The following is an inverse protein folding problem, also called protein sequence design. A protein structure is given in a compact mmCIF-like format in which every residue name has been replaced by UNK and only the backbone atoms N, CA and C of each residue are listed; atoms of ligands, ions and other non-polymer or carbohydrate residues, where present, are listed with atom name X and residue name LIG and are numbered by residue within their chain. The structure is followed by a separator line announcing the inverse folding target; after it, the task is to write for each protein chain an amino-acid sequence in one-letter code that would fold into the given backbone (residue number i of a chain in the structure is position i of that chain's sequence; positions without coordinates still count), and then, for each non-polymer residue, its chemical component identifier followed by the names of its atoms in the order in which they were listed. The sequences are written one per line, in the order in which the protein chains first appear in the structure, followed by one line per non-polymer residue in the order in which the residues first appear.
data_IF_776160237200
#
_entry.id   IF_776160237200
#
_cell.length_a   1.000
_cell.length_b   1.000
_cell.length_c   1.000
_cell.angle_alpha   90.00
_cell.angle_beta   90.00
_cell.angle_gamma   90.00
#
_symmetry.space_group_name_H-M   'P 1'
#
loop_
_entity.id
_entity.type
_entity.pdbx_description
1 polymer ?
#
# COMPACT_ATOMS: atom_id res chain seq x y z
N UNK A 1 -11.90 -43.63 55.50
CA UNK A 1 -12.87 -42.99 56.84
C UNK A 1 -13.94 -43.59 56.75
N UNK A 2 -14.60 -44.61 56.61
CA UNK A 2 -16.00 -45.53 57.05
C UNK A 2 -15.18 -46.57 58.10
N UNK A 3 -14.15 -47.34 57.84
CA UNK A 3 -13.45 -47.96 58.66
C UNK A 3 -13.51 -48.25 59.68
N UNK A 4 -13.26 -46.88 60.10
CA UNK A 4 -12.97 -47.10 62.02
C UNK A 4 -14.20 -46.29 63.02
N UNK A 5 -14.55 -46.29 62.08
CA UNK A 5 -16.11 -46.21 63.20
C UNK A 5 -17.20 -47.43 63.25
N UNK A 6 -16.62 -48.09 62.37
CA UNK A 6 -17.52 -49.92 62.74
C UNK A 6 -16.44 -49.94 64.10
N UNK A 7 -15.56 -50.38 64.25
CA UNK A 7 -14.63 -51.08 65.20
C UNK A 7 -14.48 -50.24 66.33
N UNK A 8 -14.80 -48.95 66.89
CA UNK A 8 -15.57 -48.56 67.81
C UNK A 8 -16.61 -48.44 68.53
N UNK A 9 -18.08 -48.62 67.89
CA UNK A 9 -19.25 -49.07 67.96
C UNK A 9 -19.29 -50.52 68.89
N UNK A 10 -18.63 -51.89 68.07
CA UNK A 10 -18.84 -52.67 68.71
C UNK A 10 -17.67 -53.50 69.86
N UNK A 11 -17.16 -52.65 70.55
CA UNK A 11 -16.48 -52.84 71.63
C UNK A 11 -17.36 -51.68 73.28
N UNK A 12 -18.06 -51.21 73.09
CA UNK A 12 -18.59 -50.24 73.95
C UNK A 12 -20.26 -51.34 74.39
N UNK A 13 -20.54 -51.87 73.39
CA UNK A 13 -22.14 -52.96 73.55
C UNK A 13 -21.70 -53.82 73.99
N UNK A 14 -20.94 -54.66 74.42
CA UNK A 14 -20.14 -56.06 75.38
C UNK A 14 -19.75 -55.44 76.63
N UNK A 15 -19.03 -54.41 77.05
CA UNK A 15 -19.45 -53.79 78.85
C UNK A 15 -20.54 -53.42 78.57
N UNK A 16 -21.46 -52.71 78.32
CA UNK A 16 -23.02 -52.54 78.91
C UNK A 16 -23.70 -54.09 79.36
N UNK A 17 -23.96 -54.96 78.39
CA UNK A 17 -24.32 -56.44 79.18
C UNK A 17 -23.73 -57.15 80.10
N UNK A 18 -22.42 -56.76 80.79
CA UNK A 18 -22.11 -57.20 81.84
C UNK A 18 -22.01 -56.56 82.65
N UNK A 19 -22.34 -55.22 82.91
CA UNK A 19 -22.72 -54.36 83.92
C UNK A 19 -24.07 -54.64 83.86
N UNK A 20 -25.28 -54.71 83.44
CA UNK A 20 -26.55 -54.63 83.62
C UNK A 20 -26.57 -56.01 84.73
N UNK A 21 -25.65 -57.28 83.85
CA UNK A 21 -26.13 -58.26 85.01
C UNK A 21 -25.79 -58.23 86.70
N UNK A 22 -24.60 -57.60 86.48
CA UNK A 22 -24.11 -57.49 87.98
C UNK A 22 -25.71 -56.62 88.90
N UNK A 23 -26.26 -55.71 88.46
CA UNK A 23 -27.65 -54.73 89.26
C UNK A 23 -28.66 -55.75 89.16
N UNK A 24 -28.73 -56.42 88.32
CA UNK A 24 -30.12 -57.47 88.61
C UNK A 24 -29.49 -58.54 89.58
N UNK A 25 -28.38 -58.48 89.93
CA UNK A 25 -28.40 -59.71 91.22
C UNK A 25 -28.61 -58.71 92.65
N UNK A 26 -28.04 -57.45 92.52
CA UNK A 26 -27.80 -56.81 93.79
C UNK A 26 -29.73 -56.64 94.07
N UNK A 27 -30.15 -56.17 93.58
CA UNK A 27 -31.39 -55.88 93.37
C UNK A 27 -32.33 -57.39 93.38
N UNK A 28 -32.04 -58.50 93.71
CA UNK A 28 -32.45 -60.09 93.66
C UNK A 28 -32.33 -59.96 95.12
N UNK A 29 -30.59 -59.89 95.59
CA UNK A 29 -30.42 -60.01 97.05
C UNK A 29 -30.98 -59.15 97.97
N UNK A 30 -31.40 -57.72 97.67
CA UNK A 30 -32.09 -56.58 98.54
C UNK A 30 -33.71 -57.13 98.98
N UNK A 31 -34.35 -58.35 98.01
CA UNK A 31 -35.80 -58.33 97.94
C UNK A 31 -35.54 -59.60 98.78
N UNK A 32 -34.69 -60.66 98.69
CA UNK A 32 -34.58 -61.70 99.57
C UNK A 32 -34.18 -61.48 100.75
N UNK A 33 -33.02 -60.24 101.03
CA UNK A 33 -33.61 -60.13 102.26
C UNK A 33 -34.28 -59.71 103.04
N UNK A 34 -35.16 -58.93 102.42
CA UNK A 34 -37.08 -58.47 103.09
C UNK A 34 -37.92 -59.29 103.32
N UNK A 35 -37.34 -60.76 102.68
CA UNK A 35 -38.19 -61.98 103.10
C UNK A 35 -37.38 -62.88 104.10
N UNK A 36 -36.77 -62.51 104.63
CA UNK A 36 -35.90 -63.18 105.77
C UNK A 36 -36.13 -62.33 107.13
N UNK A 37 -36.98 -61.59 107.45
CA UNK A 37 -37.56 -60.33 108.43
C UNK A 37 -38.24 -60.82 109.45
N UNK A 38 -38.80 -61.62 109.17
CA UNK A 38 -40.84 -62.17 109.36
C UNK A 38 -40.27 -63.36 110.83
N UNK A 39 -38.86 -63.84 111.01
CA UNK A 39 -38.74 -64.52 112.19
C UNK A 39 -38.21 -64.62 113.49
N UNK A 40 -37.47 -63.54 113.97
CA UNK A 40 -37.04 -62.89 114.82
C UNK A 40 -36.88 -61.55 114.98
N UNK A 41 -37.40 -60.65 116.01
CA UNK A 41 -37.34 -59.47 116.79
C UNK A 41 -36.02 -58.91 116.58
N UNK A 42 -35.35 -59.21 117.43
CA UNK A 42 -33.92 -58.56 118.12
C UNK A 42 -33.14 -58.07 117.24
N UNK A 43 -32.71 -57.98 116.07
CA UNK A 43 -31.81 -57.45 115.08
C UNK A 43 -32.41 -56.36 114.36
N UNK A 44 -32.85 -55.53 114.81
CA UNK A 44 -33.68 -54.47 114.24
C UNK A 44 -32.83 -53.36 114.63
N UNK A 45 -31.56 -53.36 115.13
CA UNK A 45 -30.64 -52.40 115.18
C UNK A 45 -29.72 -52.24 114.82
N UNK A 46 -29.18 -53.30 114.10
CA UNK A 46 -28.59 -54.19 112.56
C UNK A 46 -28.94 -53.96 111.66
N UNK A 47 -30.16 -54.05 111.46
CA UNK A 47 -30.90 -53.65 110.32
C UNK A 47 -30.89 -52.32 109.93
N UNK A 48 -31.34 -51.42 110.88
CA UNK A 48 -31.31 -49.64 110.27
C UNK A 48 -30.12 -49.70 110.18
N UNK A 49 -29.34 -49.89 110.88
CA UNK A 49 -27.39 -49.66 110.72
C UNK A 49 -26.54 -50.00 108.85
N UNK A 50 -27.40 -51.28 109.09
CA UNK A 50 -27.38 -51.69 107.38
C UNK A 50 -27.92 -50.55 106.27
N UNK A 51 -29.31 -50.53 106.12
CA UNK A 51 -30.42 -49.52 105.56
C UNK A 51 -29.89 -48.11 105.46
N UNK A 52 -28.82 -48.07 106.32
CA UNK A 52 -28.58 -46.54 106.45
C UNK A 52 -27.00 -46.20 105.82
N UNK A 53 -26.53 -47.59 106.10
CA UNK A 53 -25.19 -47.72 104.95
C UNK A 53 -25.55 -47.62 103.40
N UNK A 54 -26.85 -48.65 103.49
CA UNK A 54 -27.04 -48.55 102.35
C UNK A 54 -27.97 -47.30 100.79
N UNK A 55 -28.61 -46.63 102.04
CA UNK A 55 -28.85 -45.86 101.67
C UNK A 55 -28.00 -44.51 101.01
N UNK A 56 -26.83 -44.19 101.99
CA UNK A 56 -25.50 -43.35 102.02
C UNK A 56 -24.97 -43.78 100.52
N UNK A 57 -24.56 -45.22 100.30
CA UNK A 57 -24.01 -45.68 99.20
C UNK A 57 -25.08 -45.21 97.91
N UNK A 58 -26.20 -45.39 98.13
CA UNK A 58 -27.03 -45.08 96.70
C UNK A 58 -26.91 -43.48 96.62
N UNK A 59 -26.47 -42.89 97.58
CA UNK A 59 -27.33 -41.21 97.78
C UNK A 59 -25.29 -40.90 96.77
N UNK A 60 -23.98 -41.73 97.71
CA UNK A 60 -23.17 -41.21 96.70
C UNK A 60 -22.73 -42.16 95.23
N UNK A 61 -23.37 -43.44 94.89
CA UNK A 61 -23.32 -43.24 93.97
C UNK A 61 -24.12 -42.60 92.91
N UNK A 62 -25.30 -42.34 93.30
CA UNK A 62 -26.16 -41.63 92.48
C UNK A 62 -25.96 -39.87 92.31
N UNK A 63 -25.01 -39.42 93.01
CA UNK A 63 -23.73 -38.33 92.82
C UNK A 63 -22.97 -38.29 91.83
N UNK A 64 -22.08 -39.35 91.94
CA UNK A 64 -20.96 -40.03 90.77
C UNK A 64 -21.59 -40.06 89.41
N UNK A 65 -23.22 -40.66 89.25
CA UNK A 65 -23.67 -40.62 88.18
C UNK A 65 -23.93 -39.29 87.69
N UNK A 66 -24.23 -38.33 88.27
CA UNK A 66 -25.12 -36.79 88.10
C UNK A 66 -23.42 -36.01 87.91
N UNK A 67 -22.61 -36.04 88.28
CA UNK A 67 -20.99 -35.67 87.91
C UNK A 67 -20.54 -36.76 86.77
N UNK A 68 -20.68 -37.49 86.42
CA UNK A 68 -20.02 -38.33 85.38
C UNK A 68 -21.28 -37.62 84.24
N UNK A 69 -22.44 -37.30 84.51
CA UNK A 69 -23.25 -36.92 83.25
C UNK A 69 -23.05 -35.35 82.82
N UNK A 70 -22.65 -34.60 83.82
CA UNK A 70 -22.05 -33.20 83.75
C UNK A 70 -21.01 -33.47 83.11
N UNK A 71 -19.88 -34.31 83.04
CA UNK A 71 -18.46 -34.29 82.79
C UNK A 71 -18.86 -34.86 81.11
N UNK A 72 -19.72 -35.51 81.26
CA UNK A 72 -20.23 -36.18 79.47
C UNK A 72 -20.67 -35.20 78.33
N UNK A 73 -21.71 -34.23 79.22
CA UNK A 73 -22.44 -33.24 78.73
C UNK A 73 -21.29 -32.23 78.82
N UNK A 74 -20.20 -31.95 79.07
CA UNK A 74 -19.37 -30.69 78.72
C UNK A 74 -18.16 -30.99 78.08
N UNK A 75 -17.72 -32.59 78.05
CA UNK A 75 -16.82 -33.26 76.65
C UNK A 75 -17.56 -33.14 74.97
N UNK A 76 -19.18 -33.41 75.10
CA UNK A 76 -19.85 -32.95 74.09
C UNK A 76 -20.01 -32.11 73.66
N UNK A 77 -20.18 -30.78 74.08
CA UNK A 77 -19.95 -29.17 74.11
C UNK A 77 -18.75 -28.83 73.74
N UNK A 78 -17.66 -29.58 74.29
CA UNK A 78 -16.43 -29.29 73.47
C UNK A 78 -15.96 -29.73 72.43
N UNK A 79 -16.30 -31.15 72.05
CA UNK A 79 -16.35 -31.72 70.73
C UNK A 79 -17.06 -31.36 69.48
N UNK A 80 -18.61 -31.06 70.11
CA UNK A 80 -19.04 -30.14 69.41
C UNK A 80 -18.52 -28.95 68.87
N UNK A 81 -18.16 -27.85 69.48
CA UNK A 81 -17.14 -26.77 69.32
C UNK A 81 -15.66 -26.58 68.68
N UNK A 82 -14.89 -27.96 68.47
CA UNK A 82 -13.86 -28.39 68.14
C UNK A 82 -14.61 -28.68 66.64
N UNK A 83 -15.40 -29.26 66.56
CA UNK A 83 -15.84 -29.85 65.12
C UNK A 83 -16.71 -28.34 64.36
N UNK A 84 -17.03 -27.42 65.40
CA UNK A 84 -17.74 -26.22 64.52
C UNK A 84 -16.51 -25.64 63.61
N UNK A 85 -15.61 -25.11 64.90
CA UNK A 85 -13.97 -24.34 64.40
C UNK A 85 -13.42 -25.40 63.48
N UNK A 86 -13.41 -26.18 63.25
CA UNK A 86 -12.97 -27.33 62.20
C UNK A 86 -13.37 -26.89 60.67
N UNK A 87 -15.28 -26.95 61.22
CA UNK A 87 -15.49 -27.03 59.67
C UNK A 87 -15.74 -25.21 59.03
N UNK A 88 -15.60 -24.32 60.33
CA UNK A 88 -15.63 -23.02 59.69
C UNK A 88 -14.12 -22.68 59.20
N UNK A 89 -13.11 -23.61 59.84
CA UNK A 89 -11.46 -23.47 58.35
C UNK A 89 -12.37 -24.31 57.84
N UNK A 90 -12.28 -25.38 57.27
CA UNK A 90 -12.61 -26.03 56.28
C UNK A 90 -13.19 -24.94 54.70
N UNK A 91 -14.24 -24.34 55.77
CA UNK A 91 -14.96 -23.13 54.41
C UNK A 91 -13.94 -21.88 54.13
N UNK A 92 -13.10 -21.40 55.38
CA UNK A 92 -12.40 -20.09 54.76
C UNK A 92 -11.33 -20.75 53.87
N UNK A 93 -10.77 -22.18 54.11
CA UNK A 93 -9.88 -22.86 53.23
C UNK A 93 -10.38 -22.65 51.49
N UNK A 94 -11.87 -22.90 51.45
CA UNK A 94 -12.23 -23.70 50.45
C UNK A 94 -12.68 -21.93 49.78
N UNK A 95 -12.85 -20.91 50.46
CA UNK A 95 -13.27 -19.89 50.00
C UNK A 95 -11.92 -19.15 49.28
N UNK A 96 -10.90 -19.31 49.68
CA UNK A 96 -9.70 -18.72 49.15
C UNK A 96 -9.23 -19.65 48.18
N UNK A 97 -9.14 -20.86 48.23
CA UNK A 97 -9.05 -22.32 46.98
C UNK A 97 -9.92 -21.67 46.15
N UNK A 98 -11.18 -21.02 45.51
CA UNK A 98 -12.37 -20.31 45.04
C UNK A 98 -11.30 -19.33 44.32
N UNK A 99 -11.29 -18.13 45.32
CA UNK A 99 -10.62 -16.90 44.84
C UNK A 99 -9.27 -17.36 44.34
N UNK A 100 -8.24 -17.74 44.19
CA UNK A 100 -6.89 -18.46 43.67
C UNK A 100 -7.26 -19.28 42.37
N UNK A 101 -8.30 -19.95 42.14
CA UNK A 101 -8.95 -20.24 40.82
C UNK A 101 -9.44 -19.01 40.23
N UNK A 102 -10.24 -18.38 40.68
CA UNK A 102 -10.84 -17.24 39.96
C UNK A 102 -9.56 -15.86 39.08
N UNK A 103 -8.72 -15.69 39.72
CA UNK A 103 -7.32 -15.10 39.67
C UNK A 103 -7.28 -15.80 38.89
N UNK A 104 -6.50 -17.14 38.57
CA UNK A 104 -5.81 -17.80 37.87
C UNK A 104 -6.74 -17.58 36.48
N UNK A 105 -7.82 -17.93 36.31
CA UNK A 105 -9.04 -17.89 35.38
C UNK A 105 -8.52 -16.44 34.75
N UNK A 106 -9.08 -15.44 35.71
CA UNK A 106 -8.99 -14.07 34.85
C UNK A 106 -7.48 -13.83 33.92
N UNK A 107 -5.78 -14.30 34.64
CA UNK A 107 -4.62 -14.24 34.21
C UNK A 107 -4.87 -15.14 32.77
N UNK A 108 -5.61 -15.96 32.64
CA UNK A 108 -5.85 -17.02 31.53
C UNK A 108 -6.53 -16.31 30.48
N UNK A 109 -7.59 -15.64 30.97
CA UNK A 109 -8.27 -14.54 30.15
C UNK A 109 -7.66 -13.59 29.35
N UNK A 110 -7.10 -12.98 30.31
CA UNK A 110 -6.21 -11.74 29.99
C UNK A 110 -4.82 -12.45 28.51
N UNK A 111 -4.26 -13.52 28.95
CA UNK A 111 -3.70 -13.80 27.88
C UNK A 111 -3.82 -14.65 27.03
N UNK A 112 -5.17 -15.35 26.67
CA UNK A 112 -6.16 -15.51 25.73
C UNK A 112 -6.40 -13.95 24.83
N UNK A 113 -6.84 -12.86 24.89
CA UNK A 113 -7.01 -11.77 24.87
C UNK A 113 -5.93 -10.95 24.62
N UNK A 114 -4.86 -10.75 24.72
CA UNK A 114 -3.43 -10.40 24.15
C UNK A 114 -3.19 -11.27 23.23
N UNK A 115 -2.98 -13.00 23.19
CA UNK A 115 -2.82 -14.00 21.66
C UNK A 115 -3.67 -13.10 21.10
N UNK A 116 -4.79 -12.96 20.80
CA UNK A 116 -5.73 -12.57 19.99
C UNK A 116 -5.07 -11.23 19.34
N UNK A 117 -5.22 -10.41 20.18
CA UNK A 117 -4.48 -9.07 19.60
C UNK A 117 -3.55 -9.13 18.94
N UNK A 118 -2.10 -9.72 19.43
CA UNK A 118 -1.03 -10.16 18.65
C UNK A 118 -1.03 -10.94 17.50
N UNK A 119 -2.01 -11.83 17.78
CA UNK A 119 -2.40 -12.37 16.17
C UNK A 119 -2.89 -11.61 14.53
N UNK A 120 -4.07 -10.42 15.14
CA UNK A 120 -4.39 -9.74 14.39
C UNK A 120 -3.46 -8.67 13.85
N UNK A 121 -2.50 -8.08 14.80
CA UNK A 121 -1.32 -7.47 14.28
C UNK A 121 -0.64 -8.33 13.59
N UNK A 122 -0.11 -9.39 13.69
CA UNK A 122 0.68 -10.32 12.77
C UNK A 122 -0.05 -10.47 11.44
N UNK A 123 -1.23 -10.50 11.30
CA UNK A 123 -2.11 -10.51 10.27
C UNK A 123 -1.94 -9.26 9.49
N UNK A 124 -2.29 -8.14 10.43
CA UNK A 124 -2.26 -6.76 9.80
C UNK A 124 -1.01 -6.58 9.31
N UNK A 125 0.05 -6.50 9.74
CA UNK A 125 1.94 -6.42 9.42
C UNK A 125 1.83 -7.43 8.19
N UNK A 126 2.00 -8.95 8.18
CA UNK A 126 1.69 -9.40 6.55
C UNK A 126 0.35 -9.23 5.67
N UNK A 127 -0.13 -8.47 6.03
CA UNK A 127 -0.79 -7.88 4.64
C UNK A 127 -0.23 -6.91 4.11
N UNK A 128 0.18 -6.00 4.90
CA UNK A 128 1.02 -4.66 4.44
C UNK A 128 2.35 -5.24 3.95
N UNK A 129 3.09 -5.83 4.36
CA UNK A 129 4.37 -6.61 3.76
C UNK A 129 3.86 -7.12 2.05
N UNK A 130 2.44 -8.21 2.19
CA UNK A 130 2.13 -8.31 0.87
C UNK A 130 1.81 -7.00 0.26
N UNK A 131 0.87 -6.61 0.51
CA UNK A 131 0.94 -5.26 -0.40
C UNK A 131 1.68 -4.37 -0.71
N UNK A 132 3.35 -4.44 0.14
CA UNK A 132 4.01 -3.50 -0.79
C UNK A 132 4.53 -4.57 -1.45
N UNK A 133 4.85 -5.96 -1.39
CA UNK A 133 5.55 -6.83 -2.84
C UNK A 133 4.86 -6.82 -3.63
N UNK A 134 3.21 -7.00 -4.13
CA UNK A 134 2.49 -6.80 -4.63
C UNK A 134 2.28 -5.77 -5.84
N UNK A 135 2.55 -4.33 -5.05
CA UNK A 135 2.86 -2.94 -5.68
C UNK A 135 4.06 -2.74 -5.77
N UNK A 136 5.32 -3.46 -5.51
CA UNK A 136 6.28 -3.19 -6.30
C UNK A 136 6.64 -3.52 -7.53
N UNK A 137 6.44 -2.08 -8.61
CA UNK A 137 6.87 -2.23 -10.41
C UNK A 137 8.13 -3.56 -9.81
N UNK A 138 7.93 -4.42 -10.96
CA UNK A 138 8.94 -5.23 -11.33
C UNK A 138 10.16 -4.28 -12.04
N UNK A 139 11.09 -4.87 -11.82
CA UNK A 139 12.89 -4.30 -12.03
C UNK A 139 12.34 -3.96 -13.87
N UNK A 140 12.26 -4.90 -14.37
CA UNK A 140 12.14 -4.23 -15.81
C UNK A 140 11.28 -2.95 -16.29
N UNK A 141 10.23 -3.45 -15.57
CA UNK A 141 9.60 -2.19 -15.93
C UNK A 141 9.44 -0.77 -15.37
N UNK A 142 10.66 -0.51 -14.09
CA UNK A 142 11.12 0.24 -13.60
C UNK A 142 12.52 0.72 -14.69
N UNK A 143 13.31 -0.02 -15.46
CA UNK A 143 14.13 0.10 -16.21
C UNK A 143 13.95 0.53 -17.87
N UNK A 144 12.63 0.32 -18.14
CA UNK A 144 11.72 0.52 -19.25
C UNK A 144 11.70 2.13 -19.09
N UNK A 145 10.49 1.76 -18.22
CA UNK A 145 10.51 3.27 -17.99
C UNK A 145 11.40 4.64 -17.97
N UNK A 146 12.59 4.45 -17.23
CA UNK A 146 13.68 4.94 -17.17
C UNK A 146 14.43 5.42 -18.27
N UNK A 147 14.46 4.12 -19.42
CA UNK A 147 14.64 4.36 -20.32
C UNK A 147 14.12 4.91 -21.43
N UNK A 148 12.47 5.08 -21.37
CA UNK A 148 11.38 5.69 -22.09
C UNK A 148 12.13 7.33 -21.94
N UNK A 149 12.18 8.11 -20.48
CA UNK A 149 12.31 9.28 -19.66
C UNK A 149 13.82 9.98 -20.05
N UNK A 150 14.50 8.93 -20.38
CA UNK A 150 15.89 9.11 -20.57
C UNK A 150 16.32 9.50 -21.97
N UNK A 151 15.72 8.45 -22.69
CA UNK A 151 16.21 8.61 -24.20
C UNK A 151 14.93 8.54 -25.10
N UNK A 152 14.00 7.85 -24.87
CA UNK A 152 13.24 7.99 -25.80
C UNK A 152 12.46 9.29 -26.00
N UNK A 153 12.07 9.62 -24.87
CA UNK A 153 11.20 11.23 -24.36
C UNK A 153 11.96 12.98 -25.46
N UNK A 154 13.10 12.35 -24.93
CA UNK A 154 13.99 13.15 -25.30
C UNK A 154 14.39 13.44 -26.80
N UNK A 155 14.57 12.14 -27.15
CA UNK A 155 14.76 12.27 -28.69
C UNK A 155 13.16 12.72 -29.62
N UNK A 156 12.40 12.57 -29.06
CA UNK A 156 10.98 12.57 -29.80
C UNK A 156 10.89 13.85 -29.75
N UNK A 157 11.04 14.63 -28.83
CA UNK A 157 11.57 16.25 -28.43
C UNK A 157 12.01 16.67 -29.02
N UNK A 158 13.37 16.36 -29.56
CA UNK A 158 14.32 16.80 -30.71
C UNK A 158 13.36 16.83 -32.25
N UNK A 159 13.25 15.61 -32.40
CA UNK A 159 12.40 15.23 -33.49
C UNK A 159 10.96 16.32 -33.92
N UNK A 160 10.59 16.42 -32.82
CA UNK A 160 9.21 17.70 -32.45
C UNK A 160 10.07 18.92 -32.98
N UNK A 161 10.64 19.28 -32.41
CA UNK A 161 11.15 20.57 -32.80
C UNK A 161 12.46 20.59 -33.76
N UNK A 162 12.51 19.69 -34.76
CA UNK A 162 12.94 19.92 -36.07
C UNK A 162 11.89 19.86 -36.66
N UNK A 163 10.80 18.83 -36.86
CA UNK A 163 9.44 19.09 -37.77
C UNK A 163 9.03 20.47 -37.40
N UNK A 164 8.85 20.89 -36.17
CA UNK A 164 8.14 22.76 -35.83
C UNK A 164 9.18 23.46 -36.70
N UNK A 165 10.54 23.21 -36.39
CA UNK A 165 11.03 24.73 -37.21
C UNK A 165 10.81 24.36 -39.25
N UNK A 166 11.08 22.82 -39.04
CA UNK A 166 10.60 22.64 -40.81
C UNK A 166 9.41 23.45 -41.03
N UNK A 167 8.35 23.32 -40.22
CA UNK A 167 7.14 23.79 -40.82
C UNK A 167 6.48 25.17 -40.53
N UNK A 168 7.57 25.80 -39.58
CA UNK A 168 7.49 27.26 -39.33
C UNK A 168 8.15 27.92 -40.48
N UNK A 169 9.48 26.96 -41.03
CA UNK A 169 10.25 28.06 -42.20
C UNK A 169 9.40 27.59 -43.75
N UNK A 170 8.71 26.84 -43.81
CA UNK A 170 7.52 26.96 -44.54
C UNK A 170 6.30 27.27 -44.85
N UNK A 171 6.02 28.24 -43.54
CA UNK A 171 4.87 28.44 -43.53
C UNK A 171 4.57 29.61 -44.09
N UNK A 172 3.62 29.67 -44.83
CA UNK A 172 3.17 30.92 -45.72
C UNK A 172 3.43 31.95 -45.01
N UNK A 173 4.04 33.53 -44.91
CA UNK A 173 3.91 34.53 -44.42
C UNK A 173 2.94 35.43 -44.16
N UNK A 174 2.28 35.13 -42.79
CA UNK A 174 1.53 36.03 -42.90
C UNK A 174 1.07 37.41 -43.05
N UNK A 175 0.81 38.15 -44.16
CA UNK A 175 1.60 39.53 -44.40
C UNK A 175 0.79 40.72 -43.67
N UNK A 176 -0.01 40.46 -43.00
CA UNK A 176 -0.56 41.15 -42.09
C UNK A 176 0.70 41.58 -40.83
N UNK A 177 0.75 40.01 -40.37
CA UNK A 177 1.93 39.86 -39.01
C UNK A 177 3.42 40.59 -39.66
N UNK A 178 3.56 40.77 -41.08
CA UNK A 178 5.31 41.39 -41.50
C UNK A 178 4.77 42.80 -41.35
N UNK A 179 3.46 43.16 -42.06
CA UNK A 179 3.75 44.96 -41.96
C UNK A 179 3.46 44.88 -40.36
N UNK A 180 2.63 44.34 -39.73
CA UNK A 180 2.95 44.97 -38.15
C UNK A 180 4.11 45.15 -37.75
N UNK A 181 5.23 43.75 -37.64
CA UNK A 181 6.54 43.75 -37.58
C UNK A 181 7.62 44.94 -38.16
N UNK A 182 7.32 45.39 -39.40
CA UNK A 182 7.41 46.28 -40.25
C UNK A 182 7.50 47.68 -39.90
N UNK A 183 5.99 47.91 -39.46
CA UNK A 183 5.99 49.21 -38.81
C UNK A 183 6.21 49.52 -37.25
N UNK A 184 6.36 48.19 -36.59
CA UNK A 184 7.31 48.11 -35.12
C UNK A 184 8.44 48.17 -35.52
N UNK A 185 8.90 47.95 -36.10
CA UNK A 185 10.52 47.92 -36.61
C UNK A 185 10.97 49.73 -37.14
N UNK A 186 10.03 49.98 -38.13
CA UNK A 186 10.24 51.35 -38.32
C UNK A 186 9.80 52.45 -37.65
N UNK A 187 9.28 52.47 -36.08
CA UNK A 187 8.87 52.98 -35.09
C UNK A 187 9.85 52.60 -34.11
N UNK A 188 10.87 51.48 -33.83
CA UNK A 188 11.60 51.49 -33.13
C UNK A 188 13.31 52.46 -33.70
N UNK A 189 13.23 51.84 -35.33
CA UNK A 189 14.45 53.32 -36.15
C UNK A 189 14.08 54.33 -35.98
N UNK A 190 13.01 55.02 -36.12
CA UNK A 190 12.80 56.40 -35.59
C UNK A 190 13.09 56.83 -34.14
N UNK A 191 12.50 55.86 -33.53
CA UNK A 191 12.69 56.17 -31.75
C UNK A 191 14.41 56.69 -31.66
N UNK A 192 15.22 55.34 -32.52
CA UNK A 192 16.52 55.72 -32.12
C UNK A 192 17.70 56.57 -32.51
N UNK A 193 16.77 57.09 -34.16
CA UNK A 193 17.70 57.78 -34.80
C UNK A 193 16.89 59.48 -33.90
N UNK A 194 15.73 59.27 -33.23
CA UNK A 194 15.25 60.69 -32.69
C UNK A 194 16.11 60.39 -31.37
N UNK A 195 16.51 59.59 -30.99
CA UNK A 195 17.16 59.91 -29.84
C UNK A 195 18.92 59.99 -30.10
N UNK A 196 19.19 59.52 -31.25
CA UNK A 196 20.64 59.94 -31.39
C UNK A 196 20.99 61.53 -32.26
N UNK A 197 19.64 62.29 -32.70
CA UNK A 197 19.23 63.72 -33.03
C UNK A 197 19.23 64.16 -31.85
N UNK A 198 18.37 63.98 -30.54
CA UNK A 198 18.38 64.35 -29.38
C UNK A 198 19.73 64.96 -28.52
N UNK A 199 20.51 63.90 -28.70
CA UNK A 199 21.84 63.22 -28.22
C UNK A 199 22.79 65.05 -28.66
N UNK A 200 22.66 64.60 -30.36
CA UNK A 200 23.64 65.61 -30.81
C UNK A 200 23.34 67.77 -30.54
N UNK A 201 21.88 67.38 -30.46
CA UNK A 201 21.46 68.73 -30.31
C UNK A 201 21.75 69.05 -29.02
N UNK A 202 21.59 68.09 -27.94
CA UNK A 202 22.02 68.24 -26.41
C UNK A 202 23.53 68.77 -26.33
N UNK A 203 24.66 67.69 -26.78
CA UNK A 203 25.70 68.57 -27.16
C UNK A 203 26.11 69.85 -27.61
N UNK A 204 25.25 69.84 -28.49
CA UNK A 204 25.16 71.65 -29.58
C UNK A 204 25.06 72.66 -28.42
N UNK A 205 23.49 72.15 -27.84
CA UNK A 205 23.40 73.32 -26.64
C UNK A 205 24.08 73.12 -25.57
N UNK A 206 24.48 72.35 -25.29
CA UNK A 206 25.77 72.67 -23.97
C UNK A 206 27.40 73.52 -24.69
N UNK A 207 27.04 73.96 -25.81
CA UNK A 207 28.53 74.19 -26.64
C UNK A 207 27.61 75.64 -26.87
N UNK A 208 26.70 76.07 -26.92
CA UNK A 208 26.06 77.28 -27.25
C UNK A 208 25.74 78.14 -26.35
N UNK A 209 25.70 77.81 -24.96
CA UNK A 209 25.43 78.48 -23.72
C UNK A 209 26.19 78.65 -23.19
N UNK A 210 27.57 78.87 -23.28
CA UNK A 210 29.20 79.79 -23.18
C UNK A 210 28.79 81.30 -22.96
N UNK A 211 28.87 82.25 -22.30
CA UNK A 211 28.88 82.83 -21.86
C UNK A 211 29.51 83.90 -22.50
N UNK A 212 31.04 83.51 -23.05
CA UNK A 212 31.27 83.85 -24.01
C UNK A 212 31.83 83.47 -25.39
N UNK A 213 30.79 84.17 -26.13
CA UNK A 213 31.06 84.11 -27.79
C UNK A 213 31.97 85.01 -28.35
N UNK A 214 33.13 84.29 -28.52
CA UNK A 214 34.25 84.69 -29.48
C UNK A 214 33.92 85.47 -30.45
N UNK A 215 34.52 86.85 -31.02
CA UNK A 215 34.23 87.76 -32.13
C UNK A 215 34.39 86.81 -33.41
N UNK A 216 35.52 85.89 -33.41
CA UNK A 216 35.93 84.88 -34.38
C UNK A 216 34.67 84.12 -34.83
N UNK A 217 33.72 83.51 -33.77
CA UNK A 217 32.50 82.71 -34.04
C UNK A 217 31.25 83.43 -34.25
N UNK A 218 31.46 84.60 -34.42
CA UNK A 218 30.09 85.68 -35.23
C UNK A 218 30.48 85.66 -36.33
N UNK A 219 31.65 85.77 -36.57
CA UNK A 219 31.70 86.07 -38.20
C UNK A 219 31.83 84.91 -38.71
N UNK A 220 32.11 83.96 -38.50
CA UNK A 220 31.89 82.61 -38.69
C UNK A 220 30.61 81.99 -39.05
N UNK A 221 29.36 82.37 -37.81
CA UNK A 221 27.97 82.00 -37.73
C UNK A 221 27.40 82.76 -39.14
N UNK A 222 28.27 84.30 -39.55
CA UNK A 222 27.68 85.06 -40.43
C UNK A 222 27.93 84.71 -41.81
N UNK A 223 29.40 83.78 -41.99
CA UNK A 223 29.36 83.90 -43.19
C UNK A 223 28.98 82.24 -43.59
N UNK A 224 28.81 81.38 -42.67
CA UNK A 224 28.11 79.79 -42.73
C UNK A 224 26.77 80.67 -43.44
N UNK A 225 26.14 81.49 -42.37
CA UNK A 225 24.23 81.87 -43.15
C UNK A 225 24.15 82.38 -44.67
N UNK A 226 25.39 83.69 -44.40
CA UNK A 226 25.38 84.00 -46.30
C UNK A 226 25.58 81.98 -47.22
N UNK A 227 26.75 81.39 -46.97
CA UNK A 227 26.97 80.22 -47.88
C UNK A 227 25.49 79.64 -47.74
N UNK A 228 24.74 79.67 -46.71
CA UNK A 228 23.79 78.51 -46.66
C UNK A 228 22.54 79.31 -47.18
N UNK A 229 22.35 80.66 -47.78
CA UNK A 229 21.19 81.13 -48.25
C UNK A 229 21.85 81.37 -50.15
N UNK A 230 22.88 81.54 -50.49
CA UNK A 230 23.74 81.22 -51.93
C UNK A 230 23.29 80.06 -51.95
N UNK A 231 23.68 78.45 -51.39
CA UNK A 231 22.89 76.85 -51.57
C UNK A 231 21.67 77.42 -51.99
N UNK A 232 20.99 78.11 -51.30
CA UNK A 232 19.53 77.95 -51.60
C UNK A 232 18.85 78.09 -52.74
N UNK A 233 19.52 79.45 -53.24
CA UNK A 233 18.90 80.64 -54.08
C UNK A 233 19.68 79.32 -55.70
N UNK A 234 20.87 79.15 -55.23
CA UNK A 234 21.29 78.33 -56.41
C UNK A 234 20.41 76.97 -56.66
N UNK A 235 19.65 76.13 -55.47
CA UNK A 235 19.07 75.24 -55.85
C UNK A 235 17.76 75.34 -56.46
N UNK A 236 17.19 76.83 -56.26
CA UNK A 236 15.67 77.73 -56.67
C UNK A 236 16.34 77.58 -57.98
N UNK A 237 17.63 78.64 -58.56
CA UNK A 237 18.15 78.36 -60.03
C UNK A 237 18.01 76.92 -60.92
N UNK A 238 18.69 75.33 -60.08
CA UNK A 238 18.34 74.56 -60.49
C UNK A 238 17.33 74.14 -61.08
N UNK A 239 16.30 74.45 -60.08
CA UNK A 239 15.00 73.71 -60.01
C UNK A 239 13.84 74.56 -61.28
N UNK A 240 14.24 75.96 -61.29
CA UNK A 240 13.59 76.33 -62.33
C UNK A 240 14.29 76.11 -63.75
N UNK A 241 15.10 76.50 -63.64
CA UNK A 241 16.25 75.73 -65.34
C UNK A 241 15.58 74.16 -65.64
N UNK A 242 15.21 73.02 -64.51
CA UNK A 242 14.33 71.84 -64.80
C UNK A 242 12.99 71.89 -64.95
N UNK A 243 11.85 72.87 -64.76
CA UNK A 243 10.83 73.21 -65.19
C UNK A 243 10.86 74.03 -66.49
N UNK A 244 12.18 74.79 -66.90
CA UNK A 244 12.31 74.84 -68.28
C UNK A 244 12.31 74.38 -69.46
N UNK A 245 13.26 72.99 -69.13
CA UNK A 245 13.78 72.12 -69.41
C UNK A 245 12.55 70.53 -69.93
N UNK A 246 11.97 70.56 -68.84
CA UNK A 246 10.46 69.93 -69.07
C UNK A 246 9.59 70.70 -70.02
N UNK A 247 9.36 71.92 -69.73
CA UNK A 247 8.53 72.22 -70.48
C UNK A 247 9.21 72.47 -72.21
N UNK A 248 10.13 72.94 -72.61
CA UNK A 248 10.97 72.81 -73.68
C UNK A 248 10.96 71.06 -74.15
N UNK A 249 11.13 70.34 -73.90
CA UNK A 249 11.01 69.32 -74.01
C UNK A 249 9.34 68.61 -73.99
N UNK A 250 8.00 69.01 -73.94
CA UNK A 250 7.29 68.60 -74.14
C UNK A 250 6.90 69.60 -75.43
N UNK A 251 7.40 71.10 -75.75
CA UNK A 251 7.26 71.45 -76.91
C UNK A 251 7.74 70.82 -77.90
N UNK A 252 8.82 70.66 -77.98
CA UNK A 252 9.59 69.60 -79.02
C UNK A 252 9.14 68.50 -79.39
N UNK A 253 8.36 67.58 -78.17
CA UNK A 253 7.53 66.50 -78.47
C UNK A 253 6.59 67.02 -79.27
N UNK A 254 5.60 67.80 -79.05
CA UNK A 254 5.00 68.19 -79.70
C UNK A 254 4.51 68.93 -80.97
N UNK A 255 5.78 69.82 -81.50
CA UNK A 255 6.59 70.08 -82.39
C UNK A 255 6.91 69.16 -83.70
N UNK A 256 7.92 68.59 -83.03
CA UNK A 256 8.33 67.27 -83.76
C UNK A 256 8.16 65.98 -83.29
N UNK A 257 6.88 65.86 -83.58
CA UNK A 257 6.01 64.64 -83.56
C UNK A 257 7.08 63.09 -83.89
N UNK A 258 8.22 62.55 -83.79
CA UNK A 258 8.66 61.15 -84.36
C UNK A 258 7.60 60.59 -85.76
N UNK A 259 7.82 60.92 -86.61
CA UNK A 259 7.50 59.93 -88.01
C UNK A 259 7.53 58.88 -87.81
N UNK A 260 6.54 57.81 -87.45
CA UNK A 260 6.93 56.08 -87.59
C UNK A 260 6.59 55.85 -89.13
N UNK A 261 8.03 55.30 -89.72
CA UNK A 261 8.10 54.79 -90.89
C UNK A 261 7.01 53.85 -91.88
N UNK A 262 6.23 54.15 -92.68
CA UNK A 262 5.71 53.24 -93.40
C UNK A 262 5.72 51.51 -92.91
N UNK A 263 7.21 51.12 -93.10
CA UNK A 263 7.44 50.02 -92.99
C UNK A 263 7.38 49.69 -91.73
N UNK A 264 7.65 50.42 -90.79
CA UNK A 264 7.36 50.28 -89.28
C UNK A 264 5.82 50.06 -89.00
N UNK A 265 5.38 51.08 -89.55
CA UNK A 265 3.76 51.54 -88.95
C UNK A 265 2.93 49.93 -89.59
N UNK A 266 3.51 49.39 -90.47
CA UNK A 266 3.28 47.64 -90.97
C UNK A 266 3.51 46.77 -90.36
N UNK A 267 4.43 46.85 -89.70
CA UNK A 267 5.39 45.74 -88.64
C UNK A 267 4.88 46.27 -86.83
N UNK A 268 4.30 47.18 -86.73
CA UNK A 268 3.06 47.22 -85.47
C UNK A 268 1.93 46.95 -85.85
N UNK A 269 1.35 46.91 -87.11
CA UNK A 269 -0.28 46.30 -86.72
C UNK A 269 -0.51 45.02 -87.21
N UNK A 270 0.63 44.35 -87.55
CA UNK A 270 0.77 42.84 -87.76
C UNK A 270 1.40 42.48 -86.29
N UNK A 271 2.05 43.17 -85.39
CA UNK A 271 2.21 42.45 -84.34
C UNK A 271 0.87 43.22 -83.61
N UNK A 272 -0.14 43.92 -83.74
CA UNK A 272 -1.41 44.58 -83.20
C UNK A 272 -2.36 43.09 -83.44
N UNK A 273 -2.37 42.64 -84.44
CA UNK A 273 -3.13 41.61 -84.99
C UNK A 273 -2.41 40.14 -84.76
N UNK A 274 -1.41 39.76 -84.38
CA UNK A 274 -0.96 38.76 -84.02
C UNK A 274 -1.11 38.83 -82.54
N UNK A 275 -1.04 39.95 -81.67
CA UNK A 275 -1.76 39.86 -80.51
C UNK A 275 -2.75 40.42 -80.00
N UNK A 276 -3.81 39.88 -80.14
CA UNK A 276 -5.03 40.69 -80.67
C UNK A 276 -5.52 40.92 -78.82
N UNK A 277 -5.31 41.47 -78.17
CA UNK A 277 -6.04 41.78 -76.82
C UNK A 277 -5.64 40.38 -75.83
N UNK A 278 -4.60 40.54 -75.78
CA UNK A 278 -3.67 40.14 -74.36
C UNK A 278 -4.09 41.25 -73.28
N UNK A 279 -5.15 41.81 -72.94
CA UNK A 279 -4.83 42.68 -71.45
C UNK A 279 -3.88 42.14 -70.95
N UNK A 280 -2.68 42.70 -71.65
CA UNK A 280 -1.51 42.67 -70.07
C UNK A 280 -2.29 43.25 -69.08
N UNK A 281 -2.69 42.63 -68.14
CA UNK A 281 -2.47 43.09 -66.77
C UNK A 281 -1.13 43.38 -66.72
N UNK A 282 -0.93 44.41 -66.67
CA UNK A 282 0.29 45.25 -66.58
C UNK A 282 0.14 45.24 -65.26
N UNK A 283 -0.10 44.58 -64.42
CA UNK A 283 0.28 44.87 -63.04
C UNK A 283 1.30 45.91 -62.45
N UNK A 284 1.10 47.00 -62.61
CA UNK A 284 1.44 48.37 -62.55
C UNK A 284 2.56 47.98 -61.43
N UNK A 285 3.53 47.25 -61.10
CA UNK A 285 4.67 47.57 -60.61
C UNK A 285 4.75 49.36 -60.44
N UNK A 286 3.45 49.28 -59.07
CA UNK A 286 3.79 50.64 -58.16
C UNK A 286 5.24 50.25 -57.84
N UNK A 287 5.96 50.72 -58.46
CA UNK A 287 7.16 51.56 -57.73
C UNK A 287 6.54 52.41 -57.27
N UNK A 288 6.08 52.54 -56.07
CA UNK A 288 5.60 53.31 -54.60
C UNK A 288 7.30 53.98 -54.59
N UNK A 289 6.92 55.00 -55.71
CA UNK A 289 7.41 56.65 -55.41
C UNK A 289 7.14 56.42 -54.29
N UNK A 290 7.87 57.24 -52.89
CA UNK A 290 7.56 58.34 -52.18
C UNK A 290 6.10 58.97 -51.55
N UNK A 291 5.56 58.54 -50.59
CA UNK A 291 4.92 59.55 -50.18
C UNK A 291 5.02 60.60 -49.84
N UNK A 292 4.91 61.38 -51.01
CA UNK A 292 4.59 63.13 -50.08
C UNK A 292 2.99 63.58 -50.31
N UNK A 293 2.65 64.24 -49.30
CA UNK A 293 1.78 64.60 -49.02
C UNK A 293 0.43 65.26 -49.88
N UNK A 294 -0.71 64.43 -50.16
CA UNK A 294 -1.39 64.73 -51.00
C UNK A 294 -2.82 64.73 -49.95
N UNK A 295 -3.77 65.62 -49.45
CA UNK A 295 -4.79 65.57 -48.75
C UNK A 295 -6.05 65.60 -49.68
N UNK A 296 -6.81 64.33 -50.11
CA UNK A 296 -7.97 64.30 -50.87
C UNK A 296 -8.89 63.13 -50.12
N UNK A 297 -9.92 63.45 -49.53
CA UNK A 297 -10.81 62.89 -49.41
C UNK A 297 -11.35 61.55 -49.61
N UNK A 298 -11.80 60.93 -48.33
CA UNK A 298 -12.37 59.39 -48.51
C UNK A 298 -13.95 59.39 -49.08
N UNK A 299 -14.00 58.65 -50.51
CA UNK A 299 -15.78 58.76 -50.73
C UNK A 299 -15.84 57.07 -50.15
N UNK A 300 -16.88 56.97 -49.88
CA UNK A 300 -18.04 56.14 -49.23
C UNK A 300 -17.89 54.47 -50.06
N UNK A 301 -17.30 53.46 -49.44
CA UNK A 301 -18.11 52.43 -49.34
C UNK A 301 -19.91 52.16 -49.90
N UNK A 302 -19.96 51.23 -50.50
CA UNK A 302 -20.97 50.36 -50.96
C UNK A 302 -21.16 49.26 -50.55
N UNK A 303 -21.90 48.58 -50.13
CA UNK A 303 -21.86 47.29 -49.36
C UNK A 303 -22.32 46.01 -50.53
N UNK A 304 -22.24 44.92 -49.27
CA UNK A 304 -22.81 43.77 -49.49
C UNK A 304 -23.66 42.87 -50.26
N UNK A 305 -22.53 41.52 -51.09
CA UNK A 305 -23.48 40.25 -50.92
C UNK A 305 -22.93 39.35 -50.49
N UNK A 306 -22.71 38.67 -49.54
CA UNK A 306 -22.41 37.13 -49.10
C UNK A 306 -23.55 36.09 -49.69
N UNK A 307 -23.05 35.42 -50.23
CA UNK A 307 -23.96 33.94 -50.48
C UNK A 307 -22.76 33.09 -51.45
N UNK A 308 -22.59 32.39 -51.15
CA UNK A 308 -23.07 30.94 -50.49
C UNK A 308 -22.32 29.67 -51.02
N UNK A 309 -21.38 28.91 -50.90
CA UNK A 309 -20.68 28.01 -50.80
C UNK A 309 -21.80 26.89 -50.42
N UNK A 310 -21.93 26.40 -51.73
CA UNK A 310 -22.62 24.20 -50.91
C UNK A 310 -21.75 23.90 -51.74
N UNK A 311 -21.19 22.69 -51.25
CA UNK A 311 -20.32 21.29 -50.43
C UNK A 311 -20.48 20.26 -52.33
N UNK A 312 -19.76 20.44 -52.70
CA UNK A 312 -19.51 19.25 -53.64
C UNK A 312 -19.75 17.93 -53.47
N UNK A 313 -20.81 17.15 -53.89
CA UNK A 313 -21.00 15.91 -53.53
C UNK A 313 -20.37 14.81 -53.96
N UNK A 314 -19.60 14.54 -53.52
CA UNK A 314 -19.14 12.92 -53.60
C UNK A 314 -19.25 11.89 -55.05
N UNK A 315 -18.50 12.44 -55.65
CA UNK A 315 -18.09 11.63 -57.10
C UNK A 315 -17.30 10.80 -56.46
N UNK A 316 -18.09 9.39 -56.11
CA UNK A 316 -17.10 8.22 -56.17
C UNK A 316 -16.06 7.38 -57.17
N UNK A 317 -15.14 8.04 -56.98
CA UNK A 317 -14.26 6.69 -57.46
C UNK A 317 -13.48 5.93 -57.19
N UNK A 318 -14.01 4.61 -57.17
CA UNK A 318 -13.20 3.69 -57.09
C UNK A 318 -12.12 3.24 -57.68
N UNK A 319 -10.83 3.97 -56.05
CA UNK A 319 -9.15 3.64 -56.87
C UNK A 319 -9.06 2.22 -56.61
N UNK A 320 -8.68 1.41 -57.88
CA UNK A 320 -8.41 0.04 -57.51
C UNK A 320 -6.49 0.21 -56.69
N UNK A 321 -6.52 -0.46 -55.74
CA UNK A 321 -5.64 -0.67 -54.61
C UNK A 321 -4.35 -1.50 -55.99
N UNK A 322 -3.26 -0.87 -56.96
CA UNK A 322 -2.28 -1.92 -56.84
C UNK A 322 -1.68 -2.32 -56.28
N UNK A 323 -1.82 -3.65 -56.31
CA UNK A 323 -1.10 -4.24 -55.13
C UNK A 323 0.38 -4.85 -55.50
N UNK A 324 1.71 -3.86 -55.04
CA UNK A 324 2.75 -3.94 -55.27
C UNK A 324 3.56 -5.47 -54.69
N UNK A 325 3.26 -6.13 -55.62
CA UNK A 325 4.05 -7.46 -55.10
C UNK A 325 5.66 -7.67 -55.76
N UNK A 326 6.60 -7.30 -55.44
CA UNK A 326 8.02 -7.18 -55.74
C UNK A 326 8.93 -7.60 -54.53
N UNK A 327 9.00 -8.92 -53.62
CA UNK A 327 9.94 -8.81 -53.00
C UNK A 327 11.72 -8.70 -53.86
N UNK A 328 12.03 -7.34 -53.24
CA UNK A 328 12.98 -7.76 -54.05
C UNK A 328 14.64 -8.15 -53.78
N UNK A 329 14.77 -9.15 -54.77
CA UNK A 329 15.89 -10.19 -54.74
C UNK A 329 17.26 -9.82 -54.02
N UNK A 330 17.83 -8.26 -53.68
CA UNK A 330 19.06 -8.54 -52.85
C UNK A 330 18.69 -7.92 -51.24
N UNK A 331 17.98 -8.63 -51.31
CA UNK A 331 17.70 -9.01 -49.67
C UNK A 331 18.48 -10.40 -49.41
N UNK A 332 19.48 -10.23 -48.70
CA UNK A 332 20.47 -11.62 -47.83
C UNK A 332 19.03 -13.22 -47.69
N UNK A 333 18.99 -13.77 -48.04
CA UNK A 333 18.03 -15.02 -47.42
C UNK A 333 18.54 -15.24 -45.74
N UNK A 334 18.29 -15.06 -44.88
CA UNK A 334 18.48 -15.76 -43.54
C UNK A 334 18.93 -16.75 -43.58
N UNK A 335 20.57 -17.04 -43.07
CA UNK A 335 20.56 -18.36 -43.04
C UNK A 335 20.04 -19.42 -41.87
N UNK A 336 19.24 -20.86 -42.32
CA UNK A 336 19.02 -21.56 -41.60
C UNK A 336 19.67 -21.59 -40.35
N UNK A 337 19.01 -21.10 -39.29
CA UNK A 337 19.55 -21.15 -37.49
C UNK A 337 19.87 -23.04 -37.50
N UNK A 338 21.28 -23.41 -37.27
CA UNK A 338 21.89 -24.33 -37.02
C UNK A 338 20.99 -24.66 -35.54
N UNK A 339 20.60 -26.06 -35.31
CA UNK A 339 20.05 -26.62 -34.44
C UNK A 339 21.29 -26.56 -33.01
N UNK A 340 20.77 -24.94 -32.26
CA UNK A 340 21.05 -25.25 -30.65
C UNK A 340 20.61 -26.08 -29.77
N UNK A 341 21.34 -27.24 -29.82
CA UNK A 341 21.18 -28.27 -28.58
C UNK A 341 19.95 -27.50 -27.36
N UNK A 342 19.46 -28.71 -27.52
CA UNK A 342 18.14 -27.92 -26.96
C UNK A 342 18.32 -27.73 -25.31
N UNK A 343 18.75 -26.93 -25.02
CA UNK A 343 18.52 -26.24 -23.52
C UNK A 343 17.16 -27.17 -23.00
N UNK A 344 17.54 -28.17 -22.22
CA UNK A 344 16.30 -28.74 -21.20
C UNK A 344 15.63 -27.68 -20.71
N UNK A 345 14.76 -26.88 -21.08
CA UNK A 345 13.90 -25.57 -20.55
C UNK A 345 13.32 -26.52 -19.73
N UNK A 346 14.11 -26.29 -18.32
CA UNK A 346 13.34 -27.01 -17.04
C UNK A 346 12.62 -25.59 -16.90
N UNK A 347 11.10 -26.39 -17.51
CA UNK A 347 9.68 -25.82 -17.03
C UNK A 347 9.19 -25.88 -15.67
N UNK A 348 9.99 -24.36 -14.98
CA UNK A 348 10.00 -24.16 -13.78
C UNK A 348 8.49 -24.08 -13.21
N UNK A 349 7.41 -23.52 -14.43
CA UNK A 349 6.14 -24.10 -13.80
C UNK A 349 5.99 -25.54 -13.64
N UNK A 350 6.29 -26.84 -14.39
CA UNK A 350 5.79 -27.70 -14.41
C UNK A 350 6.44 -28.52 -13.28
N UNK A 351 7.74 -27.97 -13.05
CA UNK A 351 8.21 -28.64 -11.92
C UNK A 351 7.67 -28.35 -10.09
N UNK A 352 7.35 -26.85 -10.67
CA UNK A 352 6.29 -26.42 -9.25
C UNK A 352 5.45 -26.73 -9.28
N UNK A 353 4.41 -27.22 -10.41
CA UNK A 353 2.95 -27.82 -10.51
C UNK A 353 3.59 -29.64 -9.60
N UNK A 354 4.59 -30.51 -10.28
CA UNK A 354 5.15 -31.45 -9.25
C UNK A 354 5.49 -31.31 -8.19
N UNK A 355 6.18 -30.28 -7.98
CA UNK A 355 6.61 -29.85 -6.06
C UNK A 355 5.26 -29.36 -5.22
N UNK A 356 4.21 -28.27 -6.02
CA UNK A 356 2.80 -28.31 -5.54
C UNK A 356 1.78 -30.24 -5.48
N UNK A 357 2.13 -30.64 -6.36
CA UNK A 357 1.58 -31.72 -5.96
C UNK A 357 2.28 -33.08 -5.01
N UNK A 358 3.45 -32.58 -5.01
CA UNK A 358 4.31 -33.62 -4.01
C UNK A 358 4.31 -33.34 -2.90
N UNK A 359 3.63 -31.78 -2.47
CA UNK A 359 3.86 -30.92 -1.32
C UNK A 359 2.48 -31.07 -0.75
N UNK A 360 1.13 -31.22 -1.66
CA UNK A 360 -0.16 -30.88 -1.27
C UNK A 360 -0.81 -31.87 -0.86
N UNK A 361 -0.12 -33.09 -1.10
CA UNK A 361 -0.59 -34.44 -0.63
C UNK A 361 -0.17 -34.32 0.90
N UNK A 362 -1.74 -34.20 1.72
CA UNK A 362 -1.54 -34.79 3.55
C UNK A 362 -0.67 -35.29 3.72
N UNK A 363 0.39 -35.47 4.56
CA UNK A 363 1.21 -36.61 5.23
C UNK A 363 0.28 -37.52 4.76
N UNK A 364 0.83 -38.61 4.19
CA UNK A 364 -0.34 -39.90 3.82
C UNK A 364 -0.65 -40.52 4.68
N UNK A 365 -1.59 -40.36 5.86
CA UNK A 365 -1.82 -40.63 7.00
C UNK A 365 -1.94 -42.23 7.09
N UNK A 366 -2.23 -42.50 5.99
CA UNK A 366 -2.03 -44.00 5.87
C UNK A 366 -0.92 -44.81 5.66
N UNK A 367 0.40 -44.19 5.55
CA UNK A 367 1.87 -44.82 5.65
C UNK A 367 2.13 -44.90 6.76
N UNK A 368 2.36 -44.05 7.61
CA UNK A 368 2.67 -43.98 9.11
C UNK A 368 1.67 -45.24 10.36
N UNK A 369 0.14 -45.02 9.82
CA UNK A 369 -0.24 -46.58 10.16
C UNK A 369 0.10 -47.57 9.73
N UNK A 370 0.30 -47.65 8.49
CA UNK A 370 0.88 -48.72 7.97
C UNK A 370 2.25 -49.33 8.39
N UNK A 371 2.70 -48.28 8.36
CA UNK A 371 4.76 -48.63 9.11
C UNK A 371 4.49 -49.35 10.47
N UNK A 372 3.19 -48.99 11.51
CA UNK A 372 3.43 -49.71 12.80
C UNK A 372 2.61 -50.53 12.91
N UNK A 373 1.69 -50.63 11.97
CA UNK A 373 0.76 -52.04 11.69
C UNK A 373 1.85 -53.50 11.31
N UNK A 374 3.45 -52.65 10.16
CA UNK A 374 4.40 -53.78 9.81
C UNK A 374 5.11 -53.93 11.07
N UNK A 375 5.15 -53.09 11.79
CA UNK A 375 6.16 -53.59 13.02
C UNK A 375 5.70 -54.34 13.88
N UNK A 376 4.48 -54.06 14.36
CA UNK A 376 3.47 -54.93 15.29
C UNK A 376 2.82 -56.64 14.46
N UNK A 377 3.08 -56.42 13.20
CA UNK A 377 3.05 -57.95 12.32
C UNK A 377 4.34 -58.77 12.37
N UNK A 378 5.71 -58.00 12.24
CA UNK A 378 6.44 -58.39 12.50
C UNK A 378 7.17 -59.06 13.77
N UNK A 379 6.40 -58.95 14.95
CA UNK A 379 6.65 -59.34 16.05
C UNK A 379 6.26 -60.21 16.30
N UNK A 380 5.31 -60.74 15.97
CA UNK A 380 4.65 -62.14 15.64
C UNK A 380 3.68 -62.25 17.21
N UNK A 381 2.43 -62.69 17.28
CA UNK A 381 1.62 -63.01 18.48
C UNK A 381 1.89 -62.40 19.83
N UNK A 382 2.09 -61.67 19.64
CA UNK A 382 2.07 -60.64 20.88
C UNK A 382 0.73 -60.36 21.49
N UNK A 383 0.40 -61.23 22.88
CA UNK A 383 -1.11 -60.42 23.54
C UNK A 383 -1.47 -59.23 23.26
N UNK A 384 -3.03 -58.81 23.18
CA UNK A 384 -3.29 -57.52 22.76
C UNK A 384 -2.92 -56.77 23.47
N UNK A 385 -2.30 -56.67 25.08
CA UNK A 385 -2.33 -56.36 25.94
C UNK A 385 -0.93 -55.48 25.96
N UNK A 386 0.50 -56.54 25.10
CA UNK A 386 1.96 -56.66 24.73
C UNK A 386 1.58 -55.19 23.76
N UNK A 387 0.96 -55.97 22.80
CA UNK A 387 0.66 -55.18 21.24
C UNK A 387 0.46 -53.10 21.80
N UNK A 388 -0.50 -53.00 23.07
CA UNK A 388 -0.48 -51.69 23.63
C UNK A 388 0.68 -51.38 24.24
N UNK A 389 1.37 -51.92 24.92
CA UNK A 389 1.82 -50.95 25.94
C UNK A 389 3.33 -51.29 24.60
N UNK A 390 3.58 -52.13 23.30
CA UNK A 390 4.49 -51.69 22.60
C UNK A 390 4.01 -50.06 21.62
N UNK A 391 3.16 -49.98 21.31
CA UNK A 391 2.74 -49.05 20.61
C UNK A 391 3.12 -48.05 21.48
N UNK A 392 2.35 -47.93 22.65
CA UNK A 392 2.74 -46.81 23.83
C UNK A 392 4.13 -46.64 23.85
N UNK A 393 5.11 -47.32 23.74
CA UNK A 393 6.40 -47.38 23.99
C UNK A 393 7.11 -46.51 23.12
N UNK A 394 6.65 -46.82 21.34
CA UNK A 394 6.74 -46.35 20.13
C UNK A 394 6.66 -44.88 20.23
N UNK A 395 5.26 -44.60 20.78
CA UNK A 395 4.84 -43.15 20.67
C UNK A 395 5.43 -42.70 21.26
N UNK A 396 5.88 -42.98 22.88
CA UNK A 396 6.71 -42.19 23.52
C UNK A 396 8.20 -41.56 22.88
N UNK A 397 8.92 -42.89 22.25
CA UNK A 397 9.69 -42.69 21.29
C UNK A 397 10.13 -41.68 20.36
N UNK A 398 9.19 -41.78 20.11
CA UNK A 398 9.00 -40.88 18.18
C UNK A 398 8.75 -39.25 19.20
N UNK A 399 7.52 -39.17 20.21
CA UNK A 399 8.00 -38.00 21.18
C UNK A 399 9.17 -37.46 21.59
N UNK A 400 9.67 -38.42 22.36
CA UNK A 400 11.31 -37.91 22.91
C UNK A 400 12.21 -37.70 21.32
N UNK A 401 12.42 -37.96 20.72
CA UNK A 401 13.10 -37.91 19.42
C UNK A 401 12.56 -36.57 18.61
N UNK A 402 11.28 -36.00 18.96
CA UNK A 402 10.75 -34.89 18.16
C UNK A 402 11.45 -33.73 19.39
N UNK A 403 11.16 -33.97 20.18
CA UNK A 403 11.63 -33.15 21.05
C UNK A 403 12.86 -32.86 20.98
N UNK A 404 13.13 -33.73 21.09
CA UNK A 404 15.38 -33.27 20.90
C UNK A 404 15.50 -32.77 19.76
N UNK A 405 14.84 -33.25 18.30
CA UNK A 405 15.06 -32.51 16.80
C UNK A 405 14.92 -30.82 17.21
N UNK A 406 13.47 -30.69 17.93
CA UNK A 406 13.15 -29.00 18.36
C UNK A 406 13.91 -28.39 19.08
N UNK A 407 14.67 -29.50 20.27
CA UNK A 407 15.64 -28.42 20.81
C UNK A 407 16.88 -28.35 19.97
N UNK A 408 17.66 -28.97 19.16
CA UNK A 408 18.38 -28.59 17.73
C UNK A 408 18.04 -27.45 17.17
N UNK A 409 16.99 -27.66 16.69
CA UNK A 409 16.49 -26.10 16.01
C UNK A 409 16.53 -24.90 17.13
N UNK A 410 16.85 -25.00 18.25
CA UNK A 410 16.37 -24.14 18.95
C UNK A 410 17.80 -23.57 19.14
N UNK A 411 19.02 -24.62 18.94
CA UNK A 411 19.92 -24.05 19.10
C UNK A 411 20.30 -23.57 18.23
N UNK A 412 19.86 -24.02 16.37
CA UNK A 412 20.45 -23.85 15.27
C UNK A 412 19.51 -23.14 14.07
N UNK A 413 19.37 -21.78 14.41
CA UNK A 413 18.10 -20.97 14.15
C UNK A 413 17.26 -20.78 12.98
N UNK A 414 18.35 -21.68 12.03
CA UNK A 414 17.89 -21.77 10.53
C UNK A 414 17.96 -22.77 9.89
N UNK A 415 17.36 -23.68 10.76
CA UNK A 415 17.11 -25.60 10.05
C UNK A 415 15.55 -25.35 9.79
N UNK A 416 15.08 -25.37 8.79
CA UNK A 416 13.69 -25.36 7.99
C UNK A 416 13.03 -26.95 8.35
N UNK A 417 14.11 -27.62 7.41
CA UNK A 417 13.79 -29.27 7.37
C UNK A 417 14.19 -29.70 8.83
N UNK A 418 14.34 -29.19 10.09
CA UNK A 418 14.61 -30.03 11.35
C UNK A 418 13.15 -29.63 11.82
N UNK A 419 12.38 -28.23 11.49
CA UNK A 419 11.61 -28.48 11.92
C UNK A 419 10.02 -29.03 11.38
N UNK A 420 10.31 -29.41 9.62
CA UNK A 420 9.16 -30.01 9.00
C UNK A 420 9.45 -31.47 9.96
N UNK A 421 10.88 -32.08 9.97
CA UNK A 421 10.81 -33.35 10.44
C UNK A 421 10.14 -33.47 12.28
N UNK A 422 10.68 -32.52 13.07
CA UNK A 422 10.08 -32.98 13.79
C UNK A 422 8.59 -32.87 14.17
N UNK A 423 7.94 -31.89 13.08
CA UNK A 423 6.79 -32.11 13.25
C UNK A 423 5.82 -33.08 12.89
N UNK A 424 6.84 -33.91 11.83
CA UNK A 424 6.28 -35.62 10.86
C UNK A 424 6.34 -36.14 11.98
N UNK A 425 7.09 -36.61 13.00
CA UNK A 425 7.31 -37.24 13.95
C UNK A 425 6.61 -36.69 15.69
N UNK A 426 6.54 -35.95 15.39
CA UNK A 426 5.00 -35.05 16.44
C UNK A 426 3.70 -36.36 15.77
N UNK A 427 3.34 -35.69 14.56
CA UNK A 427 2.58 -36.34 13.87
C UNK A 427 2.05 -38.04 13.75
N UNK A 428 3.46 -38.69 13.77
CA UNK A 428 3.25 -40.20 13.99
C UNK A 428 3.00 -40.70 15.57
N UNK A 429 3.76 -39.30 16.36
CA UNK A 429 3.25 -39.87 17.86
C UNK A 429 1.63 -39.71 18.22
N UNK A 430 1.39 -38.99 18.01
CA UNK A 430 -0.36 -38.31 17.75
C UNK A 430 -1.08 -39.80 16.96
N UNK A 431 -0.73 -39.86 15.82
CA UNK A 431 -1.37 -41.31 15.14
C UNK A 431 -1.12 -42.68 16.25
N UNK A 432 0.05 -42.92 16.82
CA UNK A 432 -0.28 -44.14 17.26
C UNK A 432 -0.68 -44.11 18.75
N UNK A 433 -0.94 -43.13 19.43
CA UNK A 433 -1.69 -42.69 20.27
C UNK A 433 -3.59 -42.76 19.96
N UNK A 434 -3.59 -42.33 18.47
CA UNK A 434 -4.70 -42.46 17.73
C UNK A 434 -5.09 -43.92 17.83
N UNK A 435 -4.35 -44.81 17.55
CA UNK A 435 -4.70 -46.24 17.20
C UNK A 435 -4.81 -47.31 18.40
N UNK A 436 -4.11 -46.37 19.67
CA UNK A 436 -4.80 -47.11 20.78
C UNK A 436 -6.45 -46.62 20.93
N UNK A 437 -6.45 -45.69 20.89
CA UNK A 437 -7.90 -45.43 21.12
C UNK A 437 -9.11 -45.74 20.55
N UNK A 438 -8.63 -46.57 19.53
CA UNK A 438 -9.43 -47.52 17.86
C UNK A 438 -9.72 -48.63 18.03
N UNK A 439 -8.68 -49.22 18.73
CA UNK A 439 -9.02 -50.37 19.28
C UNK A 439 -9.21 -51.06 20.61
N UNK A 440 -9.84 -49.78 21.34
CA UNK A 440 -10.32 -50.13 22.05
C UNK A 440 -12.08 -49.87 22.27
#
# INVERSE_FOLDING_TARGET
MKNIEERLNSSFDNRIHNRSFSLSQISSEHNQMKSYSIKYPDDAYNEKKYMQISTERLRSINKERKQLQLLKKQEKMRTKRLIEKEAQKKLQLELLKKKEREQKNEFILKKIEQRKIDRERSLHEREEEYKKVKNITPMFEKLRKSYVESHELPELQKKKEILTSIRDLHQPINFKEFCQHEKKWKKNRKSMMKKLVDKRKEMNRSSNNLPYKSKFTKDYLEQEAIRISEKLHEKEKRSNYRVKLKHYGKLVQHTFRPEISKTKKQEIEAMKEMYPNERCIIKSNERKSTPSNASVTPQKKHPYRQTGFPRSTNITMPTKKKAWKKVNPMVPKEKPKEESKTSVTVDYLQDFKKKRSKKGKKPDLYYAQQQIKRHLKKNGSMSPKEQMDEVKNLSRALNEKAEQKLQQVMVNKKSSNLIEESNNLIIDSINSKLMLLQKI
#
